data_IF_879825633460
#
_entry.id   IF_879825633460
#
_cell.length_a   1.000
_cell.length_b   1.000
_cell.length_c   1.000
_cell.angle_alpha   90.00
_cell.angle_beta   90.00
_cell.angle_gamma   90.00
#
_symmetry.space_group_name_H-M   'P 1'
#
loop_
_entity.id
_entity.type
_entity.pdbx_description
1 polymer ?
#
# COMPACT_ATOMS: atom_id res chain seq x y z
N UNK A 1 1.32 8.79 -11.18
CA UNK A 1 2.07 10.68 -11.45
C UNK A 1 3.30 10.91 -11.22
N UNK A 2 4.17 10.47 -10.13
CA UNK A 2 5.52 11.09 -9.75
C UNK A 2 6.69 11.20 -11.47
N UNK A 3 6.64 9.64 -11.71
CA UNK A 3 7.33 9.23 -12.73
C UNK A 3 6.86 10.10 -13.79
N UNK A 4 5.40 10.07 -13.93
CA UNK A 4 4.80 11.00 -15.39
C UNK A 4 5.73 12.44 -15.44
N UNK A 5 5.42 12.80 -14.06
CA UNK A 5 5.81 14.39 -13.81
C UNK A 5 7.60 14.40 -14.17
N UNK A 6 8.01 13.43 -13.54
CA UNK A 6 9.60 13.31 -13.73
C UNK A 6 10.08 12.92 -15.63
N UNK A 7 9.22 12.14 -16.17
CA UNK A 7 9.34 12.26 -17.76
C UNK A 7 8.71 13.44 -17.94
N UNK A 8 7.84 14.26 -17.84
CA UNK A 8 7.42 15.51 -18.49
C UNK A 8 8.47 16.67 -18.00
N UNK A 9 9.20 16.33 -16.55
CA UNK A 9 10.59 17.82 -16.57
C UNK A 9 11.81 17.12 -17.41
N UNK A 10 12.13 15.91 -17.80
CA UNK A 10 13.26 15.61 -18.59
C UNK A 10 12.82 16.14 -20.08
N UNK A 11 11.57 16.16 -20.39
CA UNK A 11 10.96 16.46 -22.01
C UNK A 11 11.21 18.40 -21.78
N UNK A 12 11.53 19.37 -20.72
CA UNK A 12 11.27 20.38 -20.51
C UNK A 12 12.59 21.22 -20.51
N UNK A 13 13.46 19.81 -19.99
CA UNK A 13 14.99 20.09 -19.83
C UNK A 13 15.78 19.81 -20.77
N UNK A 14 15.54 18.58 -21.70
CA UNK A 14 16.25 17.80 -23.02
C UNK A 14 17.00 19.39 -24.04
N UNK A 15 16.07 20.45 -24.15
CA UNK A 15 16.79 21.07 -25.31
C UNK A 15 18.26 21.78 -24.72
N UNK A 16 18.22 21.58 -23.34
CA UNK A 16 19.16 22.64 -22.40
C UNK A 16 20.26 21.49 -22.45
N UNK A 17 20.19 20.45 -22.93
CA UNK A 17 21.06 18.96 -22.89
C UNK A 17 21.40 18.57 -24.59
N UNK A 18 22.10 19.76 -24.91
CA UNK A 18 21.70 19.32 -27.07
C UNK A 18 22.48 17.98 -27.35
N UNK A 19 23.74 17.48 -26.97
CA UNK A 19 24.99 16.35 -26.82
C UNK A 19 23.80 15.47 -26.82
N UNK A 20 22.89 15.40 -25.53
CA UNK A 20 22.61 14.20 -24.96
C UNK A 20 20.69 14.35 -25.09
N UNK A 21 20.32 15.42 -26.40
CA UNK A 21 18.65 15.70 -26.28
C UNK A 21 17.74 14.21 -26.67
N UNK A 22 18.85 12.74 -27.05
CA UNK A 22 17.79 12.16 -27.73
C UNK A 22 17.72 11.06 -26.46
N UNK A 23 18.74 11.12 -25.46
CA UNK A 23 18.99 10.27 -24.60
C UNK A 23 17.77 10.67 -23.66
N UNK A 24 17.92 12.17 -23.32
CA UNK A 24 17.15 12.36 -22.17
C UNK A 24 15.48 12.30 -22.50
N UNK A 25 15.26 13.43 -23.80
CA UNK A 25 13.69 12.98 -24.24
C UNK A 25 13.53 11.85 -24.61
N UNK A 26 14.05 10.70 -24.71
CA UNK A 26 13.84 9.51 -25.08
C UNK A 26 13.69 8.97 -23.45
N UNK A 27 14.40 8.81 -22.64
CA UNK A 27 13.65 8.39 -21.28
C UNK A 27 12.93 9.68 -20.87
N UNK A 28 12.56 10.84 -20.85
CA UNK A 28 11.43 11.33 -20.75
C UNK A 28 10.11 10.81 -21.31
N UNK A 29 10.32 10.29 -22.50
CA UNK A 29 9.08 9.41 -22.90
C UNK A 29 8.86 8.10 -22.83
N UNK A 30 9.82 7.63 -22.24
CA UNK A 30 9.80 6.03 -21.78
C UNK A 30 9.14 6.27 -20.31
N UNK A 31 9.75 7.34 -19.65
CA UNK A 31 9.05 7.29 -18.19
C UNK A 31 7.66 8.03 -17.96
N UNK A 32 6.89 8.67 -19.01
CA UNK A 32 5.59 8.65 -19.27
C UNK A 32 5.08 7.35 -19.62
N UNK A 33 5.68 6.75 -20.76
CA UNK A 33 4.60 5.64 -21.64
C UNK A 33 4.76 5.01 -20.04
N UNK A 34 5.95 4.31 -19.34
CA UNK A 34 5.43 3.37 -17.93
C UNK A 34 4.41 3.91 -17.03
N UNK A 35 4.44 5.21 -16.93
CA UNK A 35 3.82 5.67 -16.01
C UNK A 35 1.95 5.81 -16.26
N UNK A 36 1.61 5.95 -17.71
CA UNK A 36 0.29 5.64 -18.24
C UNK A 36 0.06 4.20 -18.05
N UNK A 37 0.52 3.36 -18.54
CA UNK A 37 0.82 2.19 -18.83
C UNK A 37 0.33 1.33 -17.06
N UNK A 38 1.26 1.81 -15.78
CA UNK A 38 0.78 1.95 -14.58
C UNK A 38 -0.55 2.25 -14.17
N UNK A 39 -1.10 3.40 -14.33
CA UNK A 39 -2.49 4.48 -14.95
C UNK A 39 -3.92 3.34 -14.88
N UNK A 40 -3.43 2.67 -16.11
CA UNK A 40 -4.52 2.03 -16.84
C UNK A 40 -4.42 0.76 -16.13
N UNK A 41 -3.47 -0.06 -15.71
CA UNK A 41 -3.58 -1.14 -15.43
C UNK A 41 -4.01 -0.96 -13.93
N UNK A 42 -4.39 0.03 -13.03
CA UNK A 42 -5.17 0.23 -11.87
C UNK A 42 -6.36 0.60 -11.92
N UNK A 43 -6.64 1.32 -13.33
CA UNK A 43 -7.98 1.93 -13.25
C UNK A 43 -9.25 1.04 -13.43
N UNK A 44 -9.37 0.07 -13.87
CA UNK A 44 -10.63 -1.42 -13.91
C UNK A 44 -10.41 -1.88 -12.40
N UNK A 45 -9.28 -2.51 -11.75
CA UNK A 45 -9.65 -2.44 -10.40
C UNK A 45 -10.25 -1.73 -8.86
N UNK A 46 -9.61 -0.45 -9.32
CA UNK A 46 -10.26 0.89 -8.99
C UNK A 46 -11.78 1.10 -8.89
N UNK A 47 -12.05 1.09 -9.89
CA UNK A 47 -13.27 1.67 -10.27
C UNK A 47 -14.45 -0.03 -10.07
N UNK A 48 -13.92 -1.23 -9.85
CA UNK A 48 -14.32 -2.47 -9.50
C UNK A 48 -14.39 -2.28 -8.10
N UNK A 49 -13.85 -2.14 -7.64
CA UNK A 49 -13.89 -1.64 -5.61
C UNK A 49 -14.96 -0.58 -5.54
N UNK A 50 -15.33 0.66 -6.45
CA UNK A 50 -16.67 1.21 -6.28
C UNK A 50 -17.43 0.78 -6.64
N UNK A 51 -17.55 0.09 -7.60
CA UNK A 51 -19.11 -0.73 -8.26
C UNK A 51 -20.34 -1.10 -7.61
N UNK A 52 -20.91 -1.21 -7.79
CA UNK A 52 -22.39 -1.51 -6.98
C UNK A 52 -23.36 -2.07 -7.59
N UNK A 53 -23.75 -3.36 -7.60
CA UNK A 53 -25.36 -3.73 -8.05
C UNK A 53 -24.93 -3.60 -9.58
N UNK A 54 -23.79 -4.32 -10.18
CA UNK A 54 -23.42 -4.15 -11.63
C UNK A 54 -23.53 -3.10 -12.80
N UNK A 55 -23.63 -1.85 -11.82
CA UNK A 55 -22.64 -0.61 -12.22
C UNK A 55 -21.54 -0.46 -12.62
N UNK A 56 -20.69 -1.41 -12.94
CA UNK A 56 -19.24 -0.93 -13.22
C UNK A 56 -18.75 -0.48 -14.46
N UNK A 57 -19.53 -0.47 -15.66
CA UNK A 57 -19.30 0.01 -17.14
C UNK A 57 -20.27 1.58 -16.66
N UNK A 58 -21.14 1.59 -16.12
CA UNK A 58 -21.80 2.80 -16.02
C UNK A 58 -20.32 4.04 -14.99
N UNK A 59 -19.90 3.44 -14.52
CA UNK A 59 -18.93 4.14 -13.54
C UNK A 59 -18.13 4.07 -14.35
N UNK A 60 -17.32 3.47 -15.16
CA UNK A 60 -16.27 3.29 -16.13
C UNK A 60 -16.40 4.71 -16.99
N UNK A 61 -17.68 4.47 -17.83
CA UNK A 61 -17.98 5.18 -19.11
C UNK A 61 -18.34 7.04 -18.50
N UNK A 62 -18.36 7.15 -16.95
CA UNK A 62 -18.32 8.43 -16.52
C UNK A 62 -16.93 8.92 -16.43
N UNK A 63 -16.56 7.73 -15.37
CA UNK A 63 -15.05 8.35 -15.16
C UNK A 63 -13.95 8.83 -16.90
N UNK A 64 -14.19 7.93 -17.90
CA UNK A 64 -13.80 8.20 -19.21
C UNK A 64 -14.48 9.56 -19.52
N UNK A 65 -15.55 10.06 -19.76
CA UNK A 65 -16.23 11.19 -19.84
C UNK A 65 -15.40 12.51 -19.40
N UNK A 66 -15.64 12.24 -17.92
CA UNK A 66 -15.09 13.42 -17.08
C UNK A 66 -13.42 13.40 -17.62
N UNK A 67 -12.31 12.46 -17.68
CA UNK A 67 -11.11 12.36 -18.16
C UNK A 67 -11.04 12.77 -19.55
N UNK A 68 -11.57 12.56 -20.45
CA UNK A 68 -11.41 13.24 -21.54
C UNK A 68 -11.76 14.68 -21.83
N UNK A 69 -13.01 15.48 -21.16
CA UNK A 69 -13.38 17.04 -21.11
C UNK A 69 -12.44 17.72 -20.26
N UNK A 70 -11.74 17.03 -18.90
CA UNK A 70 -10.82 18.02 -18.48
C UNK A 70 -9.37 18.07 -18.99
N UNK A 71 -9.28 16.44 -19.58
CA UNK A 71 -8.09 16.16 -21.07
C UNK A 71 -7.87 17.07 -21.92
N UNK A 72 -9.17 17.82 -22.44
CA UNK A 72 -9.12 18.79 -23.66
C UNK A 72 -9.31 19.93 -23.25
N UNK A 73 -9.32 20.02 -22.06
CA UNK A 73 -9.86 21.61 -21.07
C UNK A 73 -8.41 21.60 -21.06
N UNK A 74 -7.52 20.69 -20.70
CA UNK A 74 -6.45 21.18 -19.87
C UNK A 74 -5.20 21.43 -21.48
N UNK A 75 -5.25 20.76 -22.54
CA UNK A 75 -4.35 21.07 -23.35
C UNK A 75 -4.72 22.35 -24.38
N UNK A 76 -6.11 22.89 -23.79
CA UNK A 76 -6.58 24.35 -24.18
C UNK A 76 -5.70 25.58 -23.42
N UNK A 77 -5.86 25.33 -21.93
CA UNK A 77 -4.88 25.90 -20.98
C UNK A 77 -3.49 25.70 -21.99
N UNK A 78 -2.68 24.42 -21.86
CA UNK A 78 -1.42 24.75 -22.03
C UNK A 78 -0.89 24.88 -23.31
N UNK A 79 -1.91 25.02 -24.36
CA UNK A 79 -1.73 26.24 -25.32
C UNK A 79 -1.43 27.51 -25.00
N UNK A 80 -2.80 27.98 -24.12
CA UNK A 80 -2.41 29.47 -23.91
C UNK A 80 -1.30 29.72 -23.35
N UNK A 81 -0.76 28.87 -22.06
CA UNK A 81 0.57 28.63 -21.44
C UNK A 81 2.25 28.52 -21.84
N UNK A 82 1.89 27.79 -23.10
CA UNK A 82 2.84 27.76 -23.75
C UNK A 82 2.75 28.62 -24.58
N UNK A 83 1.85 29.40 -25.30
CA UNK A 83 1.95 31.14 -26.07
C UNK A 83 2.48 32.37 -25.38
N UNK A 84 2.43 32.13 -24.34
CA UNK A 84 2.73 33.26 -23.28
C UNK A 84 3.77 32.73 -22.26
N UNK A 85 3.62 32.96 -21.32
CA UNK A 85 4.92 32.42 -20.47
C UNK A 85 5.85 31.42 -20.61
N UNK A 86 5.57 30.20 -20.65
CA UNK A 86 6.41 29.17 -21.57
C UNK A 86 6.66 29.61 -22.95
N UNK A 87 6.41 30.65 -23.35
CA UNK A 87 7.27 31.21 -24.86
C UNK A 87 8.46 31.11 -24.44
N UNK A 88 9.45 31.64 -23.54
CA UNK A 88 10.42 31.53 -22.49
C UNK A 88 10.98 30.15 -21.99
N UNK A 89 12.43 29.52 -22.12
CA UNK A 89 13.33 28.53 -21.83
C UNK A 89 12.90 29.13 -19.95
N UNK A 90 13.05 30.11 -19.09
CA UNK A 90 12.44 30.34 -17.85
C UNK A 90 11.41 30.17 -17.56
N UNK A 91 10.79 30.50 -18.64
CA UNK A 91 8.61 30.78 -17.88
C UNK A 91 8.55 29.43 -17.98
N UNK A 92 9.24 28.50 -18.89
CA UNK A 92 9.12 26.81 -18.54
C UNK A 92 9.40 26.34 -17.46
N UNK A 93 10.68 26.39 -17.05
CA UNK A 93 11.85 26.34 -15.93
C UNK A 93 10.56 26.71 -14.51
N UNK A 94 10.07 27.48 -14.35
CA UNK A 94 9.01 28.08 -13.29
C UNK A 94 7.80 27.40 -13.54
N UNK A 95 7.30 27.04 -14.38
CA UNK A 95 5.50 26.93 -14.89
C UNK A 95 5.85 25.57 -14.55
N UNK A 96 6.85 24.76 -14.58
CA UNK A 96 6.95 23.14 -15.39
C UNK A 96 6.84 22.62 -13.77
N UNK A 97 7.91 23.11 -12.82
CA UNK A 97 7.47 22.47 -11.80
C UNK A 97 6.34 23.08 -10.67
N UNK A 98 5.77 24.35 -10.65
CA UNK A 98 4.90 25.09 -10.27
C UNK A 98 3.11 23.81 -10.45
N UNK A 99 3.68 23.47 -12.11
CA UNK A 99 1.90 22.47 -12.29
C UNK A 99 2.27 21.04 -12.08
N UNK A 100 3.38 20.37 -11.64
CA UNK A 100 3.63 19.49 -11.00
C UNK A 100 3.54 19.33 -9.67
N UNK A 101 4.13 20.36 -8.79
CA UNK A 101 3.16 20.38 -7.50
C UNK A 101 1.89 20.57 -7.61
N UNK A 102 0.87 21.21 -8.18
CA UNK A 102 -0.64 21.55 -8.15
C UNK A 102 -0.83 19.74 -8.69
N UNK A 103 -0.35 19.09 -9.64
CA UNK A 103 -0.96 17.89 -10.22
C UNK A 103 -0.74 16.68 -9.31
N UNK A 104 0.65 16.55 -8.28
CA UNK A 104 0.95 15.75 -7.43
C UNK A 104 -0.58 16.20 -5.96
N UNK A 105 -0.46 17.41 -5.88
CA UNK A 105 -1.63 18.15 -5.08
C UNK A 105 -2.92 17.23 -5.52
N UNK A 106 -3.34 17.49 -6.72
CA UNK A 106 -4.42 17.25 -7.23
C UNK A 106 -4.60 15.53 -6.94
N UNK A 107 -3.78 14.64 -7.23
CA UNK A 107 -4.24 13.35 -7.19
C UNK A 107 -3.51 13.24 -5.67
N UNK A 108 -3.19 13.63 -4.52
CA UNK A 108 -3.09 13.05 -3.20
C UNK A 108 -4.48 13.57 -3.09
N UNK A 109 -4.98 14.24 -3.06
CA UNK A 109 -6.72 14.79 -2.92
C UNK A 109 -7.93 14.05 -3.37
N UNK A 110 -7.51 13.43 -4.78
CA UNK A 110 -8.20 12.85 -5.18
C UNK A 110 -7.93 11.23 -4.57
N UNK A 111 -7.22 10.81 -4.34
CA UNK A 111 -6.65 9.59 -3.22
C UNK A 111 -7.62 9.88 -1.74
N UNK A 112 -7.44 10.86 -1.44
CA UNK A 112 -8.15 11.21 -0.10
C UNK A 112 -9.78 11.06 -0.26
N UNK A 113 -9.93 11.71 -1.39
CA UNK A 113 -11.32 11.96 -1.64
C UNK A 113 -12.03 10.46 -1.84
N UNK A 114 -11.41 9.58 -2.13
CA UNK A 114 -11.92 8.03 -2.11
C UNK A 114 -11.29 6.89 -1.55
N UNK A 115 -11.66 6.95 -0.10
CA UNK A 115 -10.78 6.09 0.94
C UNK A 115 -11.14 4.34 0.44
N UNK A 116 -10.22 4.14 0.37
CA UNK A 116 -10.47 2.46 -0.05
C UNK A 116 -10.73 1.88 1.10
N UNK A 117 -11.15 0.75 1.32
CA UNK A 117 -11.51 -0.21 2.97
C UNK A 117 -10.86 -1.27 2.29
N UNK A 118 -9.78 -1.50 1.53
CA UNK A 118 -9.15 -3.18 1.55
C UNK A 118 -7.72 -2.43 2.49
N UNK A 119 -7.51 -3.65 3.23
CA UNK A 119 -6.61 -3.55 3.98
C UNK A 119 -5.23 -3.63 3.63
N UNK A 120 -4.44 -3.11 4.01
CA UNK A 120 -2.85 -3.70 3.13
C UNK A 120 -1.92 -2.96 4.29
N UNK A 121 -0.88 -3.37 4.19
CA UNK A 121 0.64 -3.62 5.49
C UNK A 121 0.14 -2.30 6.07
N UNK A 122 -0.07 -0.73 5.94
CA UNK A 122 0.29 0.20 6.22
C UNK A 122 -1.05 0.93 6.79
N UNK A 123 -2.13 0.49 6.51
CA UNK A 123 -3.63 0.59 7.14
C UNK A 123 -3.91 -0.57 7.81
N UNK A 124 -3.24 -1.54 7.72
CA UNK A 124 -3.33 -2.43 8.97
C UNK A 124 -2.52 -2.36 10.28
N UNK A 125 -1.34 -1.68 10.38
CA UNK A 125 -0.66 -1.46 10.87
C UNK A 125 -1.15 -0.20 11.44
N UNK A 126 -1.59 1.02 10.79
CA UNK A 126 -2.66 1.92 11.64
C UNK A 126 -3.54 1.97 12.26
N UNK A 127 -4.30 0.87 11.96
CA UNK A 127 -5.54 0.55 12.35
C UNK A 127 -5.43 0.06 13.86
N UNK A 128 -4.72 -1.00 14.22
CA UNK A 128 -3.92 -2.04 15.03
C UNK A 128 -3.02 -0.90 15.96
N UNK A 129 -2.16 0.08 15.61
CA UNK A 129 -2.07 1.57 16.35
C UNK A 129 -2.37 1.91 17.09
N UNK A 130 -3.38 2.38 16.48
CA UNK A 130 -4.57 3.26 17.17
C UNK A 130 -5.82 1.86 18.09
N UNK A 131 -5.91 0.55 17.67
CA UNK A 131 -6.56 -0.15 18.95
C UNK A 131 -5.87 -0.74 20.22
N UNK A 132 -4.49 -0.36 19.60
CA UNK A 132 -3.54 -0.57 20.84
C UNK A 132 -3.74 0.40 21.92
N UNK A 133 -3.45 1.82 21.72
CA UNK A 133 -3.59 3.17 22.06
C UNK A 133 -4.73 3.21 22.70
N UNK A 134 -5.47 2.90 22.15
CA UNK A 134 -7.38 3.73 22.66
C UNK A 134 -7.83 2.73 22.58
N UNK A 135 -8.40 1.47 22.50
CA UNK A 135 -9.44 0.16 22.16
C UNK A 135 -10.09 0.76 21.22
N UNK A 136 -9.96 1.32 19.95
CA UNK A 136 -11.08 2.12 18.60
C UNK A 136 -9.94 2.01 17.38
N UNK A 137 -10.65 1.71 16.78
CA UNK A 137 -10.52 1.73 15.18
C UNK A 137 -10.52 2.67 14.86
N UNK A 138 -9.56 3.69 13.66
CA UNK A 138 -10.34 4.56 12.66
C UNK A 138 -10.56 4.16 11.37
N UNK A 139 -11.99 4.77 11.19
CA UNK A 139 -12.70 4.70 9.64
C UNK A 139 -11.94 4.66 8.61
N UNK A 140 -11.90 3.91 7.38
CA UNK A 140 -11.59 4.59 6.01
C UNK A 140 -11.39 5.98 6.05
N UNK A 141 -12.22 6.77 6.32
CA UNK A 141 -12.73 8.16 6.30
C UNK A 141 -11.80 9.17 6.98
N UNK A 142 -11.59 8.40 8.44
CA UNK A 142 -10.73 9.19 9.03
C UNK A 142 -9.03 8.68 8.87
N UNK A 143 -8.82 7.38 8.66
CA UNK A 143 -7.49 6.81 7.78
C UNK A 143 -6.78 7.72 7.00
N UNK A 144 -7.79 8.15 5.94
CA UNK A 144 -7.27 8.81 4.49
C UNK A 144 -5.73 9.91 4.88
N UNK A 145 -6.16 10.83 5.75
CA UNK A 145 -5.41 11.68 5.94
C UNK A 145 -3.97 11.81 6.57
N UNK A 146 -3.86 10.72 7.47
CA UNK A 146 -2.90 9.91 7.69
C UNK A 146 -1.93 9.36 7.08
N UNK A 147 -2.24 8.29 6.11
CA UNK A 147 -1.72 7.51 4.95
C UNK A 147 -0.39 8.48 4.28
N UNK A 148 0.82 7.96 4.31
CA UNK A 148 1.72 8.23 3.92
C UNK A 148 1.58 7.70 1.95
N UNK A 149 0.97 8.62 1.27
CA UNK A 149 1.11 7.83 -0.42
C UNK A 149 2.38 7.98 -1.30
N UNK A 150 3.24 8.77 -0.45
CA UNK A 150 4.48 9.16 -1.25
C UNK A 150 5.44 7.64 -0.72
N UNK A 151 5.72 7.43 0.23
CA UNK A 151 6.37 6.66 1.21
C UNK A 151 5.34 5.39 1.77
N UNK A 152 4.54 4.25 1.08
CA UNK A 152 4.06 3.91 1.60
C UNK A 152 4.76 2.25 2.45
N UNK A 153 5.70 2.40 2.65
CA UNK A 153 6.83 1.53 3.56
C UNK A 153 7.32 1.70 4.63
N UNK A 154 6.67 2.63 5.58
CA UNK A 154 6.86 3.14 6.76
C UNK A 154 6.32 2.30 7.50
N UNK A 155 7.55 1.78 8.62
CA UNK A 155 6.78 0.79 9.59
C UNK A 155 6.49 1.64 10.78
N UNK A 156 5.52 1.13 11.44
CA UNK A 156 4.88 1.62 12.92
C UNK A 156 5.17 1.29 13.90
N UNK A 157 5.68 1.52 14.89
CA UNK A 157 6.48 0.84 15.77
C UNK A 157 5.33 0.45 16.94
N UNK A 158 4.30 1.34 16.90
CA UNK A 158 3.29 0.68 17.84
C UNK A 158 2.10 -0.37 17.19
N UNK A 159 2.71 -0.54 16.56
CA UNK A 159 2.34 -1.72 15.45
C UNK A 159 3.33 -3.24 15.46
N UNK A 160 4.26 -3.12 16.00
CA UNK A 160 5.12 -4.06 16.22
C UNK A 160 5.98 -3.80 15.14
N UNK A 161 6.25 -2.60 14.22
CA UNK A 161 7.21 -2.46 13.02
C UNK A 161 7.29 -3.68 11.92
N UNK A 162 5.61 -4.33 11.63
CA UNK A 162 5.90 -5.58 11.23
C UNK A 162 6.23 -5.54 9.40
N UNK A 163 7.66 -6.12 8.67
CA UNK A 163 8.17 -6.27 7.42
C UNK A 163 7.07 -7.35 7.09
N UNK A 164 6.43 -7.40 5.33
CA UNK A 164 5.89 -8.24 5.14
C UNK A 164 6.53 -8.36 3.60
N UNK A 165 6.24 -9.80 3.04
CA UNK A 165 6.56 -9.47 1.35
C UNK A 165 8.01 -9.86 0.90
N UNK A 166 8.43 -9.98 2.33
CA UNK A 166 9.81 -10.29 2.53
C UNK A 166 10.28 -11.80 1.60
N UNK A 167 11.19 -12.13 0.68
CA UNK A 167 11.47 -13.74 0.48
C UNK A 167 11.54 -14.93 1.70
N UNK A 168 10.23 -15.45 2.03
CA UNK A 168 10.74 -16.73 3.37
C UNK A 168 12.48 -16.91 3.49
N UNK A 169 13.41 -17.87 2.72
CA UNK A 169 14.34 -18.07 2.95
C UNK A 169 15.22 -17.02 3.33
N UNK A 170 15.23 -15.55 3.04
CA UNK A 170 15.56 -14.51 3.59
C UNK A 170 15.40 -14.35 5.10
N UNK A 171 14.37 -14.41 5.76
CA UNK A 171 13.60 -13.85 6.88
C UNK A 171 13.46 -15.37 8.00
N UNK A 172 13.56 -16.79 7.29
CA UNK A 172 13.17 -17.49 7.91
C UNK A 172 13.92 -19.14 7.70
N UNK A 173 14.46 -19.63 8.95
CA UNK A 173 14.92 -20.80 8.05
C UNK A 173 14.24 -21.87 7.94
N UNK A 174 14.56 -23.04 7.59
CA UNK A 174 13.61 -24.53 7.18
C UNK A 174 13.14 -24.92 9.11
N UNK A 175 13.88 -25.04 9.94
CA UNK A 175 13.66 -25.51 11.07
C UNK A 175 12.94 -24.58 11.43
N UNK A 176 13.59 -23.35 11.24
CA UNK A 176 12.24 -21.98 12.53
C UNK A 176 10.79 -22.55 11.35
N UNK A 177 10.78 -22.46 10.13
CA UNK A 177 9.73 -22.40 9.73
C UNK A 177 8.88 -23.60 10.60
N UNK A 178 9.08 -24.83 10.74
CA UNK A 178 8.82 -26.12 11.26
C UNK A 178 8.17 -25.55 12.94
N UNK A 179 9.54 -25.01 13.92
CA UNK A 179 8.45 -24.36 14.79
C UNK A 179 7.73 -23.53 15.23
N UNK A 180 7.74 -22.48 14.16
CA UNK A 180 6.78 -21.46 14.05
C UNK A 180 5.17 -21.76 13.93
N UNK A 181 5.15 -23.39 12.69
CA UNK A 181 3.92 -23.77 12.68
C UNK A 181 3.21 -24.93 13.47
N UNK A 182 4.66 -25.24 14.29
CA UNK A 182 3.98 -26.08 15.67
C UNK A 182 2.87 -24.85 16.10
N UNK A 183 3.64 -23.80 16.58
CA UNK A 183 3.42 -22.86 17.36
C UNK A 183 1.63 -22.28 17.10
N UNK A 184 1.67 -21.78 15.46
CA UNK A 184 0.94 -21.31 15.05
C UNK A 184 -0.28 -21.79 14.12
N UNK A 185 -0.48 -22.92 14.56
CA UNK A 185 -0.87 -23.99 14.05
C UNK A 185 -2.56 -24.11 13.11
N UNK A 186 -3.11 -23.07 14.02
CA UNK A 186 -4.50 -22.62 13.42
C UNK A 186 -4.54 -21.18 12.10
N UNK A 187 -2.97 -20.66 11.84
CA UNK A 187 -3.20 -19.29 11.94
C UNK A 187 -2.67 -19.67 10.19
N UNK A 188 -3.12 -18.31 9.16
CA UNK A 188 -2.41 -18.52 8.27
C UNK A 188 -0.93 -17.74 8.10
N UNK A 189 -0.34 -17.71 8.79
CA UNK A 189 0.89 -16.49 8.79
C UNK A 189 2.09 -17.15 9.59
N UNK A 190 3.05 -16.80 9.69
CA UNK A 190 4.16 -17.07 10.56
C UNK A 190 4.85 -15.67 10.66
N UNK A 191 5.33 -16.02 12.07
CA UNK A 191 5.39 -14.49 12.59
C UNK A 191 7.53 -14.85 13.43
N UNK A 192 8.13 -13.72 13.07
CA UNK A 192 9.51 -13.91 13.50
C UNK A 192 9.97 -12.84 13.64
N UNK A 193 10.47 -12.54 15.50
CA UNK A 193 10.98 -11.11 15.65
C UNK A 193 12.61 -11.03 15.51
N UNK A 194 13.20 -9.90 14.91
CA UNK A 194 14.83 -9.74 14.77
C UNK A 194 14.69 -8.11 14.82
N UNK A 195 16.06 -8.02 15.62
CA UNK A 195 16.10 -6.67 15.43
C UNK A 195 15.21 -5.53 15.60
N UNK A 196 14.92 -5.39 16.48
CA UNK A 196 13.48 -4.84 16.78
C UNK A 196 12.00 -4.51 15.27
N UNK A 197 12.56 -5.73 14.65
CA UNK A 197 11.26 -5.80 13.81
C UNK A 197 10.61 -6.74 13.67
N UNK A 198 9.57 -7.06 13.44
CA UNK A 198 8.39 -8.28 13.34
C UNK A 198 8.71 -8.73 11.67
N UNK A 199 8.85 -9.56 11.14
CA UNK A 199 8.75 -10.07 9.79
C UNK A 199 7.73 -11.33 9.41
N UNK A 200 6.76 -10.78 9.00
CA UNK A 200 5.34 -11.90 8.78
C UNK A 200 5.82 -12.48 7.75
N UNK A 201 5.34 -13.24 7.38
CA UNK A 201 4.63 -14.07 5.80
C UNK A 201 3.56 -15.11 5.76
N UNK A 202 2.80 -14.42 5.20
CA UNK A 202 1.58 -14.95 4.76
C UNK A 202 1.33 -16.22 4.23
N UNK A 203 0.36 -17.11 4.39
CA UNK A 203 -0.23 -17.89 3.60
C UNK A 203 -0.92 -17.56 2.29
N UNK A 204 -0.79 -18.52 0.79
CA UNK A 204 -1.48 -17.97 -0.06
C UNK A 204 -3.22 -17.81 -0.14
N UNK A 205 -3.64 -18.31 1.00
CA UNK A 205 -4.63 -18.61 1.08
C UNK A 205 -5.30 -17.48 2.56
N UNK A 206 -4.15 -16.61 2.79
CA UNK A 206 -4.29 -15.84 3.72
C UNK A 206 -5.40 -14.74 3.52
N UNK A 207 -6.56 -14.27 4.64
CA UNK A 207 -7.25 -13.18 4.63
C UNK A 207 -7.20 -11.86 4.67
N UNK A 208 -7.19 -10.75 5.05
CA UNK A 208 -7.42 -9.83 5.89
C UNK A 208 -7.39 -9.71 7.27
N UNK A 209 -8.11 -10.93 8.25
CA UNK A 209 -8.56 -11.15 9.16
C UNK A 209 -7.03 -11.78 9.72
N UNK A 210 -6.26 -13.15 9.03
CA UNK A 210 -5.12 -13.66 8.94
C UNK A 210 -4.43 -12.71 9.27
N UNK A 211 -3.82 -11.72 8.61
CA UNK A 211 -3.32 -10.34 8.88
C UNK A 211 -2.93 -9.48 10.12
N UNK A 212 -4.53 -8.82 10.01
CA UNK A 212 -4.59 -8.64 11.32
C UNK A 212 -4.49 -9.63 12.80
N UNK A 213 -4.53 -10.78 12.73
CA UNK A 213 -4.45 -11.50 13.77
C UNK A 213 -2.33 -11.44 14.18
N UNK A 214 -1.99 -11.84 12.84
CA UNK A 214 -0.48 -11.52 13.12
C UNK A 214 0.18 -10.37 13.12
N UNK A 215 -0.23 -9.16 12.88
CA UNK A 215 0.24 -7.68 13.38
C UNK A 215 -0.32 -7.47 14.99
N UNK A 216 -1.25 -7.99 15.32
CA UNK A 216 -1.75 -7.48 16.94
C UNK A 216 -0.81 -8.69 17.54
N UNK A 217 -0.26 -9.67 17.51
CA UNK A 217 0.74 -10.39 18.06
C UNK A 217 2.18 -9.83 17.73
N UNK A 218 2.41 -9.57 16.82
CA UNK A 218 3.60 -8.51 16.13
C UNK A 218 3.39 -7.05 17.72
N UNK A 219 2.54 -6.42 17.71
CA UNK A 219 2.42 -5.32 18.47
C UNK A 219 2.43 -5.26 20.02
N UNK A 220 1.56 -6.86 20.17
CA UNK A 220 1.48 -7.39 21.77
C UNK A 220 3.56 -7.70 22.07
N UNK A 221 3.58 -8.55 21.50
CA UNK A 221 5.31 -8.84 21.65
C UNK A 221 6.53 -7.48 21.45
N UNK A 222 6.14 -6.75 20.87
CA UNK A 222 7.12 -5.56 20.75
C UNK A 222 6.44 -4.66 21.74
N UNK A 223 5.25 -4.51 22.55
CA UNK A 223 4.97 -4.05 23.95
C UNK A 223 5.84 -4.65 25.01
N UNK A 224 5.48 -5.90 25.03
CA UNK A 224 6.00 -6.85 26.19
C UNK A 224 7.76 -6.55 26.41
N UNK A 225 8.40 -6.87 25.01
CA UNK A 225 9.23 -6.84 25.31
C UNK A 225 9.89 -5.13 25.30
N UNK A 226 9.47 -3.86 25.48
CA UNK A 226 9.84 -2.76 25.52
C UNK A 226 9.26 -2.69 26.87
N UNK A 227 8.58 -3.54 27.52
CA UNK A 227 8.25 -3.42 29.10
C UNK A 227 9.09 -4.23 29.64
N UNK A 228 9.94 -5.38 29.18
CA UNK A 228 10.86 -5.57 30.19
C UNK A 228 10.51 -7.19 30.80
N UNK A 229 9.25 -7.57 29.84
CA UNK A 229 9.04 -8.70 30.56
C UNK A 229 9.34 -9.97 29.62
N UNK A 230 10.59 -10.21 29.33
CA UNK A 230 11.05 -11.06 28.24
C UNK A 230 11.14 -11.17 26.46
N UNK A 231 12.06 -12.09 26.00
CA UNK A 231 12.32 -11.64 24.96
C UNK A 231 11.97 -13.12 24.40
N UNK A 232 12.08 -12.70 22.47
CA UNK A 232 12.00 -14.40 22.10
C UNK A 232 10.57 -15.07 21.64
N UNK A 233 11.13 -16.59 21.98
CA UNK A 233 9.50 -17.71 21.25
C UNK A 233 8.32 -17.68 22.38
N UNK A 234 9.27 -17.36 23.82
CA UNK A 234 8.60 -17.22 24.98
C UNK A 234 7.34 -15.83 25.22
N UNK A 235 7.46 -14.63 24.31
CA UNK A 235 7.09 -13.59 24.45
C UNK A 235 6.13 -13.80 23.44
N UNK A 236 6.54 -14.41 22.22
CA UNK A 236 5.57 -14.50 21.35
C UNK A 236 4.00 -15.11 21.54
N UNK A 237 4.76 -16.74 22.05
CA UNK A 237 3.82 -17.26 22.91
C UNK A 237 2.56 -16.64 23.79
N UNK A 238 2.74 -15.68 24.42
CA UNK A 238 1.83 -15.08 25.67
C UNK A 238 1.47 -13.64 24.72
N UNK A 239 2.27 -13.39 23.85
CA UNK A 239 1.40 -12.50 22.44
C UNK A 239 0.23 -12.99 21.92
N UNK A 240 0.25 -14.45 21.14
CA UNK A 240 -0.38 -14.68 20.77
C UNK A 240 -1.51 -15.33 21.60
N UNK A 241 -1.65 -15.82 23.18
CA UNK A 241 -2.88 -16.45 23.79
C UNK A 241 -3.67 -14.94 23.70
N UNK A 242 -2.56 -13.67 24.31
CA UNK A 242 -3.33 -12.75 24.36
C UNK A 242 -4.26 -12.18 23.07
N UNK A 243 -3.68 -12.18 21.58
CA UNK A 243 -4.36 -12.23 20.63
C UNK A 243 -5.69 -12.96 20.79
N UNK A 244 -5.67 -13.88 20.93
CA UNK A 244 -6.83 -15.08 20.59
C UNK A 244 -7.75 -14.65 21.49
N UNK A 245 -7.67 -14.29 22.23
CA UNK A 245 -8.66 -13.42 23.53
C UNK A 245 -9.13 -12.41 23.30
N UNK A 246 -8.72 -11.21 22.21
CA UNK A 246 -8.88 -9.71 21.95
C UNK A 246 -9.30 -9.76 20.61
N UNK A 247 -8.96 -10.52 19.61
CA UNK A 247 -9.32 -10.91 18.33
C UNK A 247 -10.96 -10.60 17.91
N UNK A 248 -11.69 -11.49 18.45
CA UNK A 248 -13.33 -11.22 18.24
C UNK A 248 -13.81 -10.05 18.55
N UNK A 249 -13.48 -9.13 19.05
CA UNK A 249 -13.87 -7.91 19.84
C UNK A 249 -13.23 -6.78 18.78
N UNK A 250 -11.63 -7.34 18.48
CA UNK A 250 -11.14 -6.11 17.53
C UNK A 250 -11.78 -6.44 16.32
N UNK A 251 -11.61 -7.78 15.95
CA UNK A 251 -12.32 -7.76 14.47
C UNK A 251 -13.95 -7.12 14.33
N UNK A 252 -14.83 -7.20 15.24
CA UNK A 252 -15.80 -7.27 15.39
C UNK A 252 -15.84 -5.39 14.74
N UNK A 253 -14.65 -4.47 15.79
CA UNK A 253 -14.54 -3.26 15.66
C UNK A 253 -14.44 -2.94 14.28
N UNK A 254 -13.21 -3.44 13.74
CA UNK A 254 -12.55 -3.14 12.36
C UNK A 254 -13.96 -3.48 11.39
N UNK A 255 -14.66 -4.41 11.47
CA UNK A 255 -15.91 -4.67 10.47
C UNK A 255 -16.62 -3.44 10.78
N UNK A 256 -17.03 -3.09 12.09
CA UNK A 256 -18.43 -2.14 12.29
C UNK A 256 -17.45 -0.41 11.44
N UNK A 257 -16.39 -0.26 11.44
CA UNK A 257 -16.04 0.56 10.67
C UNK A 257 -15.32 0.87 9.47
N UNK A 258 -16.53 -0.18 8.68
CA UNK A 258 -16.39 -0.35 7.32
C UNK A 258 -15.42 -1.03 6.59
N UNK A 259 -14.72 -1.49 7.05
CA UNK A 259 -13.50 -2.14 7.20
C UNK A 259 -13.94 -3.49 6.34
N UNK A 260 -12.74 -3.92 5.01
CA UNK A 260 -13.40 -5.09 4.12
C UNK A 260 -12.04 -5.89 4.97
N UNK A 261 -12.37 -6.84 5.97
CA UNK A 261 -11.61 -7.80 5.67
C UNK A 261 -11.41 -9.35 5.59
N UNK A 262 -11.82 -9.70 4.53
CA UNK A 262 -11.93 -10.82 3.78
C UNK A 262 -10.84 -10.56 2.78
N UNK A 263 -9.94 -9.42 2.63
CA UNK A 263 -8.96 -9.56 1.42
C UNK A 263 -7.89 -8.78 1.86
N UNK A 264 -6.72 -9.00 1.75
CA UNK A 264 -5.53 -8.33 2.07
C UNK A 264 -4.63 -8.27 1.20
N UNK A 265 -3.57 -6.81 0.62
CA UNK A 265 -3.09 -5.89 -0.36
C UNK A 265 -1.10 -6.49 0.16
N UNK A 266 -1.01 -7.42 0.05
CA UNK A 266 0.07 -6.98 0.41
C UNK A 266 1.42 -6.33 -0.28
N UNK A 267 0.70 -6.42 -1.35
CA UNK A 267 1.67 -5.42 -2.41
C UNK A 267 2.56 -5.85 -3.42
N UNK A 268 3.07 -7.62 -2.48
CA UNK A 268 4.72 -8.16 -2.58
C UNK A 268 3.64 -9.98 -2.80
N UNK A 269 4.23 -9.92 -3.89
CA UNK A 269 3.66 -11.67 -4.72
C UNK A 269 4.87 -12.89 -3.33
N UNK A 270 5.42 -12.73 -2.19
CA UNK A 270 5.93 -13.46 -1.60
C UNK A 270 4.93 -14.10 -0.85
N UNK A 271 3.78 -14.88 -0.90
CA UNK A 271 3.17 -15.56 0.17
C UNK A 271 3.58 -16.72 -0.45
N UNK A 272 3.32 -17.78 0.71
CA UNK A 272 3.59 -19.10 1.00
C UNK A 272 2.46 -20.03 0.49
N UNK A 273 2.87 -20.84 -0.16
CA UNK A 273 2.11 -22.18 -0.47
C UNK A 273 2.44 -23.24 0.83
N UNK A 274 1.59 -23.50 1.51
CA UNK A 274 1.15 -24.43 2.44
C UNK A 274 0.98 -26.00 1.20
N UNK A 275 1.94 -26.13 1.33
CA UNK A 275 1.34 -27.75 0.79
C UNK A 275 0.72 -28.61 1.23
N UNK A 276 -0.50 -29.11 0.95
CA UNK A 276 -0.93 -29.70 1.82
C UNK A 276 -0.33 -31.49 1.70
N UNK A 277 0.14 -31.51 2.49
CA UNK A 277 0.63 -33.32 2.68
C UNK A 277 -0.84 -33.93 1.93
N UNK A 278 -1.28 -33.99 0.97
CA UNK A 278 -1.94 -34.93 0.31
C UNK A 278 -1.38 -36.50 1.10
N UNK A 279 -2.07 -37.23 1.95
CA UNK A 279 -1.81 -38.66 2.17
C UNK A 279 -2.28 -39.19 0.59
N UNK A 280 -1.33 -40.29 0.79
CA UNK A 280 -1.04 -41.48 0.01
C UNK A 280 -2.62 -41.57 -0.58
N UNK A 281 -2.43 -41.77 -1.83
CA UNK A 281 -3.26 -42.96 -2.31
C UNK A 281 -2.45 -43.28 -3.89
N UNK A 282 -1.81 -44.62 -4.51
CA UNK A 282 -1.87 -45.23 -5.02
C UNK A 282 -1.25 -45.09 -6.52
#
# INVERSE_FOLDING_TARGET
DVLYDFGTALEVISPLCPQLFLEVAGFGNFAKGMAVVAARATRLPIYSSFAKEGNLSDLFAKGEAISTLFNVMGIGAGIGLASTVCSTTQGKLIAGPLLSVVHIYGVVQEMRATPVNTLNPQRTAMIVADFIKSGKVSSPAELRYREDLLFPNRLIEEAGSVKIGQPVRRVLSPQRIEQLKATFSKEKFLLSRKDNSAYMVLEQSATGEDALRGWLVAAFASEMERSGVGSGDTVLNVAYERMENVFPMFVAEVKSRGWYTDQFLDGNRSRIAYAIPSAVVL
#
